data_IF_087111767813
#
_entry.id   IF_087111767813
#
_cell.length_a   1.000
_cell.length_b   1.000
_cell.length_c   1.000
_cell.angle_alpha   90.00
_cell.angle_beta   90.00
_cell.angle_gamma   90.00
#
_symmetry.space_group_name_H-M   'P 1'
#
loop_
_entity.id
_entity.type
_entity.pdbx_description
1 polymer ?
#
# COMPACT_ATOMS: atom_id res chain seq x y z
N UNK A 1 7.56 29.31 29.08
CA UNK A 1 6.85 28.24 28.45
C UNK A 1 5.54 28.47 27.91
N UNK A 2 5.45 28.90 26.84
CA UNK A 2 4.45 29.06 26.57
C UNK A 2 3.58 27.55 25.78
N UNK A 3 2.83 26.72 26.30
CA UNK A 3 2.23 25.58 26.48
C UNK A 3 1.59 25.71 24.51
N UNK A 4 2.94 25.10 23.49
CA UNK A 4 2.30 24.55 22.46
C UNK A 4 0.90 23.82 22.18
N UNK A 5 0.42 24.67 21.69
CA UNK A 5 -1.07 23.48 21.33
C UNK A 5 -1.13 22.61 20.47
N UNK A 6 -0.95 21.56 21.36
CA UNK A 6 -1.12 20.35 20.69
C UNK A 6 -2.59 20.41 19.34
N UNK A 7 -2.02 19.94 18.43
CA UNK A 7 -3.11 20.02 17.35
C UNK A 7 -3.69 19.40 17.49
N UNK A 8 -4.94 18.72 16.95
CA UNK A 8 -5.97 17.51 17.16
C UNK A 8 -5.96 17.16 15.73
N UNK A 9 -5.34 15.96 15.45
CA UNK A 9 -5.53 15.45 13.85
C UNK A 9 -6.51 14.06 13.88
N UNK A 10 -7.58 13.80 13.15
CA UNK A 10 -8.39 13.31 12.92
C UNK A 10 -7.51 12.30 11.70
N UNK A 11 -7.80 10.80 11.63
CA UNK A 11 -7.40 10.06 11.04
C UNK A 11 -8.39 9.25 10.39
N UNK A 12 -9.14 8.83 8.92
CA UNK A 12 -10.20 8.80 8.37
C UNK A 12 -10.22 7.88 7.06
N UNK A 13 -10.28 7.10 6.97
CA UNK A 13 -10.41 5.91 5.74
C UNK A 13 -9.50 4.48 6.20
N UNK A 14 -9.63 4.64 6.79
CA UNK A 14 -9.23 3.20 7.61
C UNK A 14 -10.15 2.17 7.72
N UNK A 15 -9.83 0.76 8.19
CA UNK A 15 -10.67 -0.11 8.97
C UNK A 15 -10.19 0.26 10.87
N UNK A 16 -9.34 1.02 10.44
CA UNK A 16 -8.97 0.79 12.28
C UNK A 16 -8.10 0.40 12.99
N UNK A 17 -7.85 0.49 13.91
CA UNK A 17 -6.73 -0.21 15.37
C UNK A 17 -7.03 -0.78 15.85
N UNK A 18 -5.90 -1.69 16.73
CA UNK A 18 -4.50 -1.79 15.40
C UNK A 18 -4.91 -2.47 14.18
N UNK A 19 -3.89 -2.61 13.54
CA UNK A 19 -3.84 -2.98 11.96
C UNK A 19 -3.84 -4.44 12.04
N UNK A 20 -4.87 -5.23 11.41
CA UNK A 20 -4.75 -6.55 11.46
C UNK A 20 -4.35 -6.93 9.76
N UNK A 21 -4.36 -5.64 8.76
CA UNK A 21 -4.72 -5.93 7.30
C UNK A 21 -4.87 -5.02 6.28
N UNK A 22 -3.66 -4.50 5.56
CA UNK A 22 -4.26 -3.10 5.11
C UNK A 22 -2.67 -2.23 4.82
N UNK A 23 -2.36 -1.32 3.48
CA UNK A 23 -1.38 -0.57 4.05
C UNK A 23 -1.96 1.12 4.45
N UNK A 24 -3.22 1.18 4.46
CA UNK A 24 -3.99 2.74 5.45
C UNK A 24 -3.76 2.27 6.90
N UNK A 25 -4.14 0.96 6.86
CA UNK A 25 -4.16 0.39 8.33
C UNK A 25 -2.56 0.21 9.10
N UNK A 26 -1.84 0.00 8.46
CA UNK A 26 0.03 0.07 8.45
C UNK A 26 -0.04 1.68 8.78
N UNK A 27 -0.20 2.52 7.61
CA UNK A 27 0.43 3.51 7.58
C UNK A 27 -0.34 4.44 9.13
N UNK A 28 -1.66 3.91 9.26
CA UNK A 28 -2.09 5.06 10.50
C UNK A 28 -1.95 4.42 12.13
N UNK A 29 -1.30 2.89 12.02
CA UNK A 29 -1.00 2.47 13.26
C UNK A 29 1.06 3.02 13.04
N UNK A 30 1.55 3.15 12.34
CA UNK A 30 2.52 4.01 12.21
C UNK A 30 2.95 5.42 12.84
N UNK A 31 2.02 6.23 12.29
CA UNK A 31 1.48 7.31 12.51
C UNK A 31 1.06 7.96 13.91
N UNK A 32 0.37 6.79 14.47
CA UNK A 32 0.07 6.75 16.24
C UNK A 32 1.61 6.57 16.76
N UNK A 33 1.99 5.79 16.53
CA UNK A 33 3.03 5.14 17.10
C UNK A 33 4.08 6.62 17.11
N UNK A 34 4.57 7.50 16.23
CA UNK A 34 5.87 7.98 16.01
C UNK A 34 4.94 9.54 16.61
N UNK A 35 3.63 10.32 16.45
CA UNK A 35 3.23 10.94 16.35
C UNK A 35 2.16 11.58 17.53
N UNK A 36 1.75 10.39 18.37
CA UNK A 36 1.56 10.46 19.68
C UNK A 36 1.73 11.65 20.42
N UNK A 37 2.84 12.02 20.47
CA UNK A 37 3.61 12.98 21.58
C UNK A 37 3.52 14.77 20.90
N UNK A 38 3.27 14.81 19.58
CA UNK A 38 2.90 15.66 18.69
C UNK A 38 1.71 16.10 19.02
N UNK A 39 0.98 15.29 18.47
CA UNK A 39 -1.02 15.31 18.37
C UNK A 39 -1.51 14.94 19.02
N UNK A 40 -2.78 15.50 19.46
CA UNK A 40 -3.79 14.88 19.44
C UNK A 40 -4.93 13.60 19.05
N UNK A 41 -4.42 12.68 18.21
CA UNK A 41 -4.82 11.94 17.73
C UNK A 41 -6.14 11.35 17.39
N UNK A 42 -7.04 11.32 16.36
CA UNK A 42 -7.90 10.50 17.00
C UNK A 42 -8.25 9.08 15.33
N UNK A 43 -8.77 8.53 15.70
CA UNK A 43 -8.75 7.30 14.18
C UNK A 43 -10.02 7.01 14.49
N UNK A 44 -10.19 6.70 12.98
CA UNK A 44 -11.93 6.30 12.56
C UNK A 44 -12.04 5.07 12.59
N UNK A 45 -12.77 3.84 13.09
CA UNK A 45 -12.78 2.68 12.98
C UNK A 45 -14.23 2.39 12.67
N UNK A 46 -13.99 1.04 11.68
CA UNK A 46 -15.03 0.13 11.07
C UNK A 46 -15.93 -1.01 12.45
N UNK A 47 -16.79 -0.35 12.71
CA UNK A 47 -17.40 -1.22 13.51
C UNK A 47 -17.90 -2.41 13.40
N UNK A 48 -17.99 -2.49 12.08
CA UNK A 48 -19.01 -3.70 11.86
C UNK A 48 -17.04 -4.72 11.62
N UNK A 49 -16.05 -4.39 11.68
CA UNK A 49 -14.99 -4.88 11.82
C UNK A 49 -14.35 -5.11 12.75
N UNK A 50 -14.57 -4.64 13.82
CA UNK A 50 -13.91 -4.79 15.37
C UNK A 50 -14.98 -5.13 16.16
N UNK A 51 -15.73 -6.40 16.55
CA UNK A 51 -16.64 -6.93 17.29
C UNK A 51 -16.86 -5.95 19.03
N UNK A 52 -18.09 -5.82 19.62
CA UNK A 52 -18.15 -5.10 20.39
C UNK A 52 -17.16 -5.39 22.08
N UNK A 53 -16.70 -6.66 21.75
CA UNK A 53 -15.68 -7.11 22.75
C UNK A 53 -14.21 -6.61 22.35
N UNK A 54 -13.91 -6.68 21.42
CA UNK A 54 -12.64 -6.04 20.63
C UNK A 54 -12.65 -4.82 20.25
N UNK A 55 -13.23 -3.89 21.03
CA UNK A 55 -13.11 -1.72 20.59
C UNK A 55 -12.42 -1.37 21.47
N UNK A 56 -11.31 -1.29 21.65
CA UNK A 56 -10.66 -0.37 23.09
C UNK A 56 -10.91 0.74 22.49
N UNK A 57 -11.25 1.98 23.40
CA UNK A 57 -11.64 3.36 23.20
C UNK A 57 -10.22 4.34 22.99
N UNK A 58 -9.17 3.59 23.34
CA UNK A 58 -7.76 3.68 22.72
C UNK A 58 -6.54 2.94 22.60
N UNK A 59 -5.80 3.18 21.34
CA UNK A 59 -5.10 2.39 21.28
C UNK A 59 -3.46 3.51 20.74
N UNK A 60 -2.59 2.99 21.84
CA UNK A 60 -1.47 3.76 21.80
C UNK A 60 -1.42 5.33 22.13
N UNK A 61 -2.30 5.33 22.95
CA UNK A 61 -2.49 7.50 23.50
C UNK A 61 -3.19 7.54 21.92
N UNK A 62 -3.63 7.15 21.19
CA UNK A 62 -4.71 7.56 19.98
C UNK A 62 -5.94 6.85 20.82
N UNK A 63 -6.91 8.32 20.47
CA UNK A 63 -8.70 7.69 20.73
C UNK A 63 -9.18 6.95 19.18
N UNK A 64 -9.44 6.23 19.80
CA UNK A 64 -10.55 5.37 18.53
C UNK A 64 -11.88 5.28 18.49
N UNK A 65 -12.37 5.96 17.25
CA UNK A 65 -14.00 5.96 16.95
C UNK A 65 -14.62 5.36 16.25
N UNK A 66 -15.40 4.48 16.69
CA UNK A 66 -16.44 3.63 15.94
C UNK A 66 -17.65 3.69 15.29
N UNK A 67 -17.35 3.51 14.05
CA UNK A 67 -19.32 3.63 13.53
C UNK A 67 -19.49 2.45 12.65
N UNK A 68 -20.61 2.55 13.04
CA UNK A 68 -21.66 0.75 12.32
C UNK A 68 -21.37 0.64 11.12
N UNK A 69 -20.79 1.30 10.54
CA UNK A 69 -20.20 1.13 9.13
C UNK A 69 -19.06 0.45 8.62
N UNK A 70 -18.94 -0.85 7.26
CA UNK A 70 -17.69 -1.05 6.78
C UNK A 70 -17.15 0.20 6.16
N UNK A 71 -15.78 0.22 6.57
CA UNK A 71 -15.30 1.14 5.43
C UNK A 71 -14.63 0.58 4.60
N UNK A 72 -14.81 -0.47 4.03
CA UNK A 72 -14.52 -1.06 2.31
C UNK A 72 -15.69 -1.19 1.97
N UNK A 73 -15.73 -0.85 0.43
CA UNK A 73 -17.20 -1.71 -0.39
C UNK A 73 -17.91 0.39 -0.35
N UNK A 74 -19.18 0.35 -0.67
CA UNK A 74 -19.92 1.13 -0.85
C UNK A 74 -20.11 2.19 0.32
N UNK A 75 -20.31 1.26 1.17
CA UNK A 75 -20.34 1.88 2.63
C UNK A 75 -19.18 2.37 3.61
N UNK A 76 -18.11 2.67 2.43
CA UNK A 76 -16.75 3.58 2.65
C UNK A 76 -17.66 5.04 2.76
N UNK A 77 -18.05 5.39 1.66
CA UNK A 77 -18.57 6.78 1.15
C UNK A 77 -19.49 7.34 2.01
N UNK A 78 -20.21 6.41 2.66
CA UNK A 78 -20.77 7.28 4.25
C UNK A 78 -20.20 7.21 5.33
N UNK A 79 -19.11 6.19 5.50
CA UNK A 79 -18.67 6.26 6.47
C UNK A 79 -17.30 7.18 6.80
N UNK A 80 -16.88 7.86 5.53
CA UNK A 80 -16.01 8.57 5.44
C UNK A 80 -16.57 9.60 5.81
N UNK A 81 -17.61 10.15 5.31
CA UNK A 81 -18.54 11.16 5.48
C UNK A 81 -18.89 11.56 6.81
N UNK A 82 -19.63 10.71 7.47
CA UNK A 82 -19.41 10.77 8.64
C UNK A 82 -18.28 11.19 9.79
N UNK A 83 -17.50 9.96 9.66
CA UNK A 83 -16.29 10.25 10.10
C UNK A 83 -15.62 12.10 10.19
N UNK A 84 -15.72 12.87 8.54
CA UNK A 84 -15.25 13.89 8.51
C UNK A 84 -16.18 15.07 9.27
N UNK A 85 -17.67 14.73 9.57
CA UNK A 85 -18.40 15.50 9.93
C UNK A 85 -18.41 15.62 11.79
N UNK A 86 -18.09 14.45 12.00
CA UNK A 86 -17.69 14.24 13.60
C UNK A 86 -16.26 14.75 14.08
N UNK A 87 -15.22 14.61 13.21
CA UNK A 87 -13.68 15.72 12.73
C UNK A 87 -13.61 16.97 13.04
N UNK A 88 -14.68 17.32 12.06
CA UNK A 88 -14.54 18.73 11.97
C UNK A 88 -14.79 19.52 12.98
N UNK A 89 -15.86 18.82 14.30
CA UNK A 89 -16.29 19.51 15.53
C UNK A 89 -14.90 19.37 16.42
N UNK A 90 -14.23 18.41 16.66
CA UNK A 90 -13.08 17.95 17.46
C UNK A 90 -12.27 17.50 17.44
N UNK A 91 -11.58 18.25 15.91
CA UNK A 91 -10.27 17.87 15.49
C UNK A 91 -9.59 19.41 14.80
N UNK A 92 -9.09 19.29 14.49
CA UNK A 92 -8.05 20.77 13.72
C UNK A 92 -7.50 20.41 12.51
N UNK A 93 -7.06 19.14 12.63
CA UNK A 93 -6.84 18.99 10.82
C UNK A 93 -7.59 17.34 10.36
N UNK A 94 -7.55 17.12 9.35
CA UNK A 94 -8.36 15.64 8.78
C UNK A 94 -7.39 15.14 7.97
N UNK A 95 -6.57 13.97 7.95
CA UNK A 95 -5.93 12.96 6.95
C UNK A 95 -7.33 12.00 6.69
N UNK A 96 -7.38 12.29 5.77
CA UNK A 96 -8.59 11.10 4.56
C UNK A 96 -7.48 10.26 3.56
N UNK A 97 -7.59 9.21 4.39
CA UNK A 97 -6.90 7.84 3.57
C UNK A 97 -7.47 7.22 2.27
N UNK A 98 -7.08 7.61 0.53
CA UNK A 98 -8.34 7.38 -0.06
C UNK A 98 -9.09 8.29 -0.99
N UNK A 99 -10.35 7.86 -1.24
CA UNK A 99 -10.85 9.41 -2.30
C UNK A 99 -12.36 9.06 -1.82
N UNK A 100 -12.52 7.89 -1.72
CA UNK A 100 -14.09 7.34 -1.60
C UNK A 100 -15.14 8.31 -0.65
N UNK A 101 -14.52 8.69 0.36
CA UNK A 101 -15.65 10.38 0.67
C UNK A 101 -15.38 11.39 0.44
N UNK A 102 -13.92 12.03 -0.16
CA UNK A 102 -13.67 13.05 -1.11
C UNK A 102 -14.88 13.73 -1.52
N UNK A 103 -15.83 13.16 -2.07
CA UNK A 103 -17.43 13.92 -2.84
C UNK A 103 -17.93 14.69 -2.10
N UNK A 104 -17.78 14.72 -0.58
CA UNK A 104 -18.17 15.66 0.82
C UNK A 104 -17.48 16.59 0.58
N UNK A 105 -16.45 16.77 -0.03
CA UNK A 105 -15.51 17.98 0.80
C UNK A 105 -15.73 19.04 0.35
N UNK A 106 -16.49 19.60 -0.56
CA UNK A 106 -16.85 20.87 -1.28
C UNK A 106 -17.75 21.05 0.41
N UNK A 107 -18.95 20.46 0.72
CA UNK A 107 -19.36 20.73 2.20
C UNK A 107 -18.93 20.87 3.07
N UNK A 108 -17.81 19.96 3.63
CA UNK A 108 -17.17 19.97 4.84
C UNK A 108 -16.37 21.35 4.36
N UNK A 109 -16.02 21.73 3.83
CA UNK A 109 -15.21 23.60 3.79
C UNK A 109 -15.88 24.73 3.70
N UNK A 110 -17.25 23.96 3.06
CA UNK A 110 -18.33 24.90 3.39
C UNK A 110 -18.49 25.42 4.89
N UNK A 111 -18.57 24.72 5.69
CA UNK A 111 -19.31 24.54 7.33
C UNK A 111 -17.71 24.34 7.97
N UNK A 112 -16.37 24.17 7.76
CA UNK A 112 -15.73 24.54 7.96
C UNK A 112 -14.04 24.51 7.10
N UNK A 113 -13.38 25.52 8.61
CA UNK A 113 -11.86 25.65 7.87
C UNK A 113 -10.98 24.98 8.04
N UNK A 114 -11.23 23.59 9.04
CA UNK A 114 -9.99 23.09 8.98
C UNK A 114 -9.42 22.53 8.40
N UNK A 115 -8.14 22.27 8.10
CA UNK A 115 -6.93 21.79 7.37
C UNK A 115 -7.72 20.21 7.26
N UNK A 116 -7.35 20.37 5.93
CA UNK A 116 -7.96 19.31 5.33
C UNK A 116 -6.49 18.15 3.84
N UNK A 117 -5.94 17.29 4.40
CA UNK A 117 -4.99 16.31 3.83
C UNK A 117 -5.87 15.26 3.38
N UNK A 118 -5.44 15.14 1.91
CA UNK A 118 -6.21 13.46 1.17
C UNK A 118 -4.73 12.72 0.25
N UNK A 119 -4.38 11.78 1.16
CA UNK A 119 -3.96 10.92 0.35
C UNK A 119 -4.76 10.17 -0.53
N UNK A 120 -4.47 10.43 -1.64
CA UNK A 120 -5.23 9.89 -2.99
C UNK A 120 -5.13 8.48 -2.91
N UNK A 121 -3.91 7.81 -2.46
CA UNK A 121 -4.04 6.39 -2.77
C UNK A 121 -3.27 6.10 -4.29
N UNK A 122 -2.91 4.30 -5.01
CA UNK A 122 -3.02 4.19 -6.21
C UNK A 122 -4.61 4.23 -7.44
N UNK A 123 -4.74 4.96 -7.86
CA UNK A 123 -5.68 5.42 -8.61
C UNK A 123 -6.71 3.95 -8.81
N UNK A 124 -7.43 4.28 -7.88
CA UNK A 124 -8.42 2.99 -7.10
C UNK A 124 -9.45 2.61 -8.91
N UNK A 125 -9.50 3.47 -9.25
CA UNK A 125 -11.11 3.62 -10.49
C UNK A 125 -10.27 2.59 -11.29
N UNK A 126 -8.88 2.76 -11.64
CA UNK A 126 -8.41 1.58 -12.60
C UNK A 126 -8.46 0.08 -12.55
N UNK A 127 -8.65 0.07 -10.73
CA UNK A 127 -9.03 -1.67 -10.96
C UNK A 127 -9.92 -2.44 -11.40
N UNK A 128 -9.91 -3.45 -12.30
CA UNK A 128 -10.91 -4.18 -13.06
C UNK A 128 -12.40 -4.56 -11.75
N UNK A 129 -12.32 -4.42 -11.55
CA UNK A 129 -13.16 -5.17 -10.16
C UNK A 129 -14.73 -4.18 -10.08
N UNK A 130 -13.86 -2.57 -10.80
CA UNK A 130 -14.87 -1.68 -10.03
C UNK A 130 -16.02 -1.77 -11.78
N UNK A 131 -17.05 -1.42 -11.25
CA UNK A 131 -17.86 -1.37 -12.76
C UNK A 131 -18.28 -0.21 -13.41
N UNK A 132 -18.32 0.19 -14.40
CA UNK A 132 -18.30 1.64 -14.90
C UNK A 132 -18.62 2.83 -14.39
N UNK A 133 -19.90 2.94 -13.51
CA UNK A 133 -20.28 3.49 -12.48
C UNK A 133 -19.73 3.92 -11.54
N UNK A 134 -18.93 2.89 -10.99
CA UNK A 134 -18.00 3.08 -9.49
C UNK A 134 -17.29 3.93 -10.33
N UNK A 135 -16.20 3.35 -11.35
CA UNK A 135 -15.22 4.17 -11.82
C UNK A 135 -15.32 5.22 -11.93
N UNK A 136 -16.74 6.15 -12.51
CA UNK A 136 -16.46 7.37 -12.78
C UNK A 136 -17.07 8.16 -11.84
N UNK A 137 -17.86 7.49 -10.39
CA UNK A 137 -17.78 7.89 -9.01
C UNK A 137 -16.22 8.04 -8.52
N UNK A 138 -15.65 7.38 -8.48
CA UNK A 138 -14.21 7.12 -8.30
C UNK A 138 -13.36 8.28 -8.50
N UNK A 139 -13.13 8.11 -9.69
CA UNK A 139 -13.07 9.61 -10.68
C UNK A 139 -13.80 10.68 -10.25
N UNK A 140 -14.84 11.05 -10.11
CA UNK A 140 -15.22 12.35 -9.96
C UNK A 140 -14.94 12.72 -8.16
N UNK A 141 -14.70 11.85 -7.48
CA UNK A 141 -14.80 11.64 -6.22
C UNK A 141 -12.91 12.48 -5.36
N UNK A 142 -12.24 11.85 -6.70
CA UNK A 142 -10.64 12.03 -6.68
C UNK A 142 -10.93 13.56 -7.40
N UNK A 143 -11.43 13.86 -8.13
CA UNK A 143 -11.48 15.26 -8.94
C UNK A 143 -11.80 16.34 -7.53
N UNK A 144 -12.99 15.59 -6.22
CA UNK A 144 -13.74 16.65 -5.15
C UNK A 144 -11.87 16.54 -4.32
N UNK A 145 -11.23 15.72 -4.23
CA UNK A 145 -10.05 15.53 -3.58
C UNK A 145 -9.14 16.45 -4.14
N UNK A 146 -8.59 16.57 -5.11
CA UNK A 146 -7.70 17.27 -5.47
C UNK A 146 -8.53 18.96 -6.09
N UNK A 147 -9.86 19.39 -5.92
CA UNK A 147 -9.68 20.48 -5.79
C UNK A 147 -10.17 21.22 -4.69
N UNK A 148 -10.45 20.36 -3.59
CA UNK A 148 -10.82 20.81 -1.99
C UNK A 148 -10.12 20.68 -0.90
N UNK A 149 -9.29 19.44 -1.09
CA UNK A 149 -8.14 19.58 -0.04
C UNK A 149 -7.13 20.38 0.01
N UNK A 150 -6.61 20.98 1.17
CA UNK A 150 -5.51 22.21 1.38
C UNK A 150 -3.88 21.57 1.19
N UNK A 151 -4.05 19.97 1.33
CA UNK A 151 -2.54 19.32 0.77
C UNK A 151 -3.36 17.88 -0.05
N UNK A 152 -2.61 17.81 -0.86
CA UNK A 152 -2.29 16.59 -1.76
C UNK A 152 -1.55 15.62 -1.35
N UNK A 153 -1.75 14.61 -0.84
CA UNK A 153 -0.52 13.44 -0.98
C UNK A 153 -0.53 12.06 -2.07
N UNK A 154 0.42 12.01 -2.48
CA UNK A 154 0.87 10.65 -3.15
C UNK A 154 1.98 9.53 -2.93
N UNK A 155 1.60 8.53 -3.02
CA UNK A 155 2.72 7.86 -2.42
C UNK A 155 3.72 7.23 -3.92
N UNK A 156 3.41 7.34 -4.69
CA UNK A 156 4.44 7.06 -5.75
C UNK A 156 4.60 8.49 -6.69
N UNK A 157 5.82 8.96 -7.49
CA UNK A 157 5.83 9.70 -7.93
C UNK A 157 4.89 9.39 -9.65
N UNK A 158 4.95 8.65 -9.76
CA UNK A 158 3.95 8.33 -10.82
C UNK A 158 2.52 8.73 -10.69
N UNK A 159 2.36 8.59 -9.78
CA UNK A 159 0.94 8.94 -9.17
C UNK A 159 0.91 10.47 -9.18
N UNK A 160 1.96 11.26 -8.53
CA UNK A 160 2.30 12.67 -8.47
C UNK A 160 2.30 13.34 -9.90
N UNK A 161 2.90 12.84 -10.79
CA UNK A 161 3.23 13.30 -11.75
C UNK A 161 1.45 12.96 -12.83
N UNK A 162 0.60 12.17 -12.11
CA UNK A 162 -0.72 12.46 -12.95
C UNK A 162 -1.56 13.18 -12.59
N UNK A 163 -1.44 13.13 -10.94
CA UNK A 163 -2.52 14.11 -10.59
C UNK A 163 -1.86 15.76 -10.84
N UNK A 164 -0.66 16.07 -11.08
CA UNK A 164 -0.29 17.16 -11.77
C UNK A 164 -0.87 17.23 -13.60
N UNK A 165 -0.41 16.83 -13.63
CA UNK A 165 -1.09 16.26 -15.39
C UNK A 165 -2.51 16.00 -15.68
N UNK A 166 -3.20 16.11 -14.95
CA UNK A 166 -4.71 15.68 -14.91
C UNK A 166 -5.45 17.06 -14.14
N UNK A 167 -5.18 17.46 -13.33
CA UNK A 167 -6.05 18.51 -12.35
C UNK A 167 -4.86 19.57 -12.17
N UNK A 168 -3.73 19.63 -12.34
CA UNK A 168 -3.10 21.20 -12.45
C UNK A 168 -2.64 21.77 -11.08
N UNK A 169 -2.94 20.54 -10.00
CA UNK A 169 -2.25 20.37 -8.82
C UNK A 169 -1.06 19.71 -8.05
N UNK A 170 -0.36 20.34 -7.55
CA UNK A 170 0.68 19.84 -7.15
C UNK A 170 0.55 18.87 -5.69
N UNK A 171 1.21 17.93 -5.69
CA UNK A 171 0.93 17.11 -4.60
C UNK A 171 1.93 16.59 -3.99
N UNK A 172 2.11 16.35 -2.33
CA UNK A 172 3.50 15.89 -1.65
C UNK A 172 3.69 14.44 -1.95
N UNK A 173 4.66 14.04 -2.53
CA UNK A 173 4.84 12.98 -1.93
C UNK A 173 5.54 12.25 -0.85
N UNK A 174 4.70 11.49 -0.84
CA UNK A 174 4.85 11.23 0.88
C UNK A 174 4.76 8.92 0.58
N UNK A 175 5.51 8.63 0.58
CA UNK A 175 5.50 6.83 0.80
C UNK A 175 5.32 6.02 1.80
N UNK A 176 5.50 4.64 1.92
CA UNK A 176 5.27 4.17 2.82
C UNK A 176 7.09 3.56 3.67
N UNK A 177 6.19 3.51 5.18
CA UNK A 177 8.23 3.16 5.37
C UNK A 177 7.93 1.76 5.73
N UNK A 178 8.74 0.68 6.16
CA UNK A 178 9.22 -0.37 5.76
C UNK A 178 10.04 -0.83 6.76
N UNK A 179 10.73 -0.06 8.12
CA UNK A 179 11.49 -0.50 9.27
C UNK A 179 10.75 -1.39 10.29
N UNK A 180 9.63 -1.19 9.83
CA UNK A 180 9.08 -1.92 11.33
C UNK A 180 8.93 -3.55 10.85
N UNK A 181 9.49 -4.11 10.03
CA UNK A 181 9.82 -5.31 9.76
C UNK A 181 11.25 -5.73 10.03
N UNK A 182 11.23 -6.56 10.84
CA UNK A 182 12.41 -7.74 11.50
C UNK A 182 12.34 -8.89 10.80
N UNK A 183 14.31 -9.02 10.39
CA UNK A 183 14.53 -10.29 9.85
C UNK A 183 14.47 -11.95 10.99
N UNK A 184 13.93 -12.59 10.87
CA UNK A 184 13.69 -13.49 11.41
C UNK A 184 14.62 -14.68 11.02
N UNK A 185 15.68 -15.12 11.61
CA UNK A 185 16.67 -16.22 11.51
C UNK A 185 15.99 -17.23 11.39
N UNK A 186 16.56 -18.69 10.52
CA UNK A 186 15.79 -19.83 10.69
C UNK A 186 16.55 -20.79 11.49
N UNK A 187 15.73 -21.26 12.75
CA UNK A 187 16.41 -22.08 13.33
C UNK A 187 15.69 -23.69 13.07
N UNK A 188 16.56 -25.07 14.12
CA UNK A 188 15.86 -25.62 13.57
C UNK A 188 14.12 -26.33 13.45
N UNK A 189 14.01 -25.57 14.98
CA UNK A 189 12.88 -25.73 15.21
C UNK A 189 11.88 -24.89 14.37
N UNK A 190 11.80 -23.64 14.05
CA UNK A 190 10.96 -22.93 12.55
C UNK A 190 11.37 -23.51 11.23
N UNK A 191 12.04 -24.46 10.86
CA UNK A 191 12.12 -24.85 9.61
C UNK A 191 11.19 -26.52 9.64
N UNK A 192 11.21 -27.16 10.64
CA UNK A 192 10.22 -28.19 10.92
C UNK A 192 8.98 -27.40 10.42
N UNK A 193 8.50 -26.34 10.90
CA UNK A 193 7.00 -25.84 10.25
C UNK A 193 6.56 -26.04 8.86
N UNK A 194 7.29 -25.50 7.97
CA UNK A 194 7.50 -25.80 6.65
C UNK A 194 8.68 -26.66 5.75
N UNK A 195 8.03 -28.12 5.33
CA UNK A 195 9.10 -28.42 4.97
C UNK A 195 10.32 -27.66 3.70
N UNK A 196 9.23 -26.90 3.05
CA UNK A 196 10.27 -25.86 2.06
C UNK A 196 11.11 -25.05 2.85
N UNK A 197 10.74 -24.97 4.07
CA UNK A 197 12.32 -23.57 4.19
C UNK A 197 13.62 -24.21 4.44
N UNK A 198 13.82 -25.81 4.25
CA UNK A 198 15.00 -26.39 3.93
C UNK A 198 15.64 -26.03 2.72
N UNK A 199 15.07 -25.59 1.77
CA UNK A 199 15.53 -25.35 0.40
C UNK A 199 15.50 -24.10 -0.23
N UNK A 200 15.99 -23.23 -1.24
CA UNK A 200 15.53 -22.23 -1.65
C UNK A 200 13.99 -21.96 -2.46
N UNK A 201 13.56 -20.80 -2.28
CA UNK A 201 12.37 -20.79 -2.59
C UNK A 201 11.77 -19.24 -3.05
N UNK A 202 10.97 -19.25 -3.93
CA UNK A 202 10.71 -17.56 -4.35
C UNK A 202 9.68 -17.33 -3.29
N UNK A 203 9.67 -16.44 -2.77
CA UNK A 203 7.92 -15.87 -1.52
C UNK A 203 7.08 -14.43 -2.53
N UNK A 204 5.79 -14.93 -2.32
CA UNK A 204 5.20 -13.98 -2.21
C UNK A 204 3.90 -13.57 -1.52
N UNK A 205 3.34 -12.20 -0.69
CA UNK A 205 2.26 -12.42 -0.23
C UNK A 205 1.40 -10.83 -0.38
N UNK A 206 0.16 -11.53 -0.79
CA UNK A 206 -0.38 -10.17 -1.33
C UNK A 206 -1.84 -10.56 -1.30
N UNK A 207 -3.18 -9.57 -1.71
CA UNK A 207 -4.14 -9.92 -1.91
C UNK A 207 -4.51 -11.18 -2.96
N UNK A 208 -5.10 -12.02 -3.07
CA UNK A 208 -5.94 -13.00 -4.42
C UNK A 208 -6.61 -12.13 -5.13
N UNK A 209 -5.88 -11.09 -5.62
CA UNK A 209 -6.80 -10.31 -6.60
C UNK A 209 -6.08 -10.51 -7.90
N UNK A 210 -6.86 -9.88 -9.12
CA UNK A 210 -6.36 -10.18 -11.08
C UNK A 210 -4.92 -8.80 -10.54
N UNK A 211 -5.56 -8.16 -10.03
CA UNK A 211 -4.28 -6.38 -10.40
C UNK A 211 -2.92 -7.28 -9.84
N UNK A 212 -3.12 -8.71 -9.04
CA UNK A 212 -1.35 -8.97 -8.51
C UNK A 212 -1.02 -9.71 -9.49
N UNK A 213 -1.41 -9.88 -10.70
CA UNK A 213 -0.79 -11.13 -11.45
C UNK A 213 -0.84 -12.77 -10.93
N UNK A 214 -1.50 -13.22 -10.41
CA UNK A 214 -1.38 -14.37 -9.61
C UNK A 214 -1.13 -15.76 -10.84
N UNK A 215 -2.47 -15.37 -11.67
CA UNK A 215 -2.14 -16.45 -12.50
C UNK A 215 -1.45 -16.23 -13.38
N UNK A 216 -0.54 -14.88 -13.85
CA UNK A 216 0.67 -15.48 -14.47
C UNK A 216 2.10 -15.66 -14.03
N UNK A 217 2.08 -15.32 -12.61
CA UNK A 217 3.14 -15.51 -11.31
C UNK A 217 2.76 -17.37 -11.33
N UNK A 218 1.82 -17.99 -11.28
CA UNK A 218 1.21 -19.19 -10.67
C UNK A 218 1.59 -20.17 -12.51
N UNK A 219 1.27 -19.79 -13.15
CA UNK A 219 1.80 -20.27 -14.60
C UNK A 219 2.96 -19.85 -15.01
N UNK A 220 4.32 -19.50 -14.59
CA UNK A 220 5.22 -19.28 -14.45
C UNK A 220 5.80 -20.04 -14.08
N UNK A 221 5.89 -20.77 -12.53
CA UNK A 221 6.49 -21.67 -11.45
C UNK A 221 5.97 -22.75 -11.91
N UNK A 222 4.75 -22.91 -12.55
CA UNK A 222 4.07 -24.26 -12.56
C UNK A 222 5.12 -25.00 -13.21
N UNK A 223 5.77 -23.56 -14.29
CA UNK A 223 6.82 -24.57 -15.72
C UNK A 223 8.54 -24.39 -15.55
N UNK A 224 8.50 -23.86 -14.26
CA UNK A 224 9.75 -23.77 -13.58
C UNK A 224 9.79 -24.57 -12.07
N UNK A 225 9.94 -25.89 -11.93
CA UNK A 225 10.06 -26.35 -10.63
C UNK A 225 11.08 -26.01 -9.79
N UNK A 226 12.40 -25.98 -10.82
CA UNK A 226 13.59 -25.92 -10.06
C UNK A 226 12.88 -24.97 -9.06
N UNK A 227 12.71 -23.90 -8.62
CA UNK A 227 12.80 -23.10 -7.52
C UNK A 227 10.60 -22.96 -6.86
N UNK A 228 10.96 -23.54 -6.29
CA UNK A 228 9.48 -23.74 -5.33
C UNK A 228 8.77 -22.27 -5.17
N UNK A 229 7.75 -21.97 -5.55
CA UNK A 229 7.03 -20.70 -5.54
C UNK A 229 6.18 -21.11 -3.71
N UNK A 230 6.41 -20.02 -2.85
CA UNK A 230 5.54 -20.38 -1.55
C UNK A 230 4.49 -18.50 -1.48
N UNK A 231 3.21 -18.71 -1.96
CA UNK A 231 2.07 -17.93 -2.10
C UNK A 231 1.21 -17.34 -0.84
N UNK A 232 1.09 -16.53 0.20
CA UNK A 232 0.43 -16.81 0.63
C UNK A 232 -0.28 -15.16 0.32
N UNK A 233 -2.27 -15.44 0.80
CA UNK A 233 -3.05 -14.87 0.85
C UNK A 233 -4.40 -15.52 0.77
N UNK A 234 -5.31 -14.68 1.00
CA UNK A 234 -6.88 -15.29 1.12
C UNK A 234 -7.68 -15.80 -0.49
N UNK A 235 -7.44 -17.34 -0.58
CA UNK A 235 -7.69 -18.02 -1.81
C UNK A 235 -9.44 -17.93 -1.92
N UNK A 236 -10.09 -17.74 -0.90
CA UNK A 236 -11.46 -18.19 -0.30
C UNK A 236 -11.90 -17.15 -0.12
N UNK A 237 -11.43 -15.83 -0.78
CA UNK A 237 -12.28 -14.15 -1.03
C UNK A 237 -12.87 -13.91 -1.82
N UNK A 238 -12.47 -14.92 -3.02
CA UNK A 238 -13.49 -14.66 -4.38
C UNK A 238 -12.99 -16.10 -4.94
N UNK A 239 -14.23 -16.08 -6.55
CA UNK A 239 -14.49 -16.95 -6.98
C UNK A 239 -12.89 -16.90 -7.94
N UNK A 240 -12.15 -16.08 -8.32
CA UNK A 240 -10.69 -15.96 -8.65
C UNK A 240 -10.32 -16.45 -8.07
N UNK A 241 -10.02 -16.51 -6.64
CA UNK A 241 -8.88 -17.15 -5.87
C UNK A 241 -9.10 -18.74 -5.69
N UNK A 242 -10.44 -19.17 -6.04
CA UNK A 242 -11.00 -20.57 -5.78
C UNK A 242 -10.61 -21.72 -7.14
N UNK A 243 -10.57 -20.79 -8.14
CA UNK A 243 -10.42 -21.11 -9.07
C UNK A 243 -8.85 -21.45 -9.30
N UNK A 244 -7.91 -20.62 -9.03
CA UNK A 244 -6.57 -20.40 -9.18
C UNK A 244 -5.98 -21.52 -8.26
N UNK A 245 -6.44 -21.51 -7.13
CA UNK A 245 -6.38 -22.54 -6.32
C UNK A 245 -6.44 -23.99 -6.52
N UNK A 246 -7.77 -24.39 -7.23
CA UNK A 246 -7.96 -25.64 -7.54
C UNK A 246 -7.17 -25.81 -8.51
N UNK A 247 -6.63 -25.00 -9.30
CA UNK A 247 -5.78 -25.61 -10.41
C UNK A 247 -4.67 -25.76 -10.23
N UNK A 248 -4.18 -25.31 -9.32
CA UNK A 248 -2.42 -25.12 -8.79
C UNK A 248 -2.15 -25.86 -7.89
N UNK A 249 -3.36 -26.13 -6.75
CA UNK A 249 -2.89 -27.03 -5.72
C UNK A 249 -2.39 -28.21 -5.87
N UNK A 250 -2.31 -29.08 -7.44
CA UNK A 250 -1.84 -30.52 -7.38
C UNK A 250 -0.23 -30.25 -7.80
N UNK A 251 0.38 -29.28 -7.81
CA UNK A 251 1.70 -28.84 -8.06
C UNK A 251 2.42 -28.64 -6.88
N UNK A 252 3.68 -29.82 -6.61
CA UNK A 252 4.12 -29.81 -5.34
C UNK A 252 4.88 -28.94 -4.97
N UNK A 253 5.76 -28.19 -5.73
CA UNK A 253 6.24 -27.21 -5.66
C UNK A 253 5.89 -25.71 -5.84
N UNK A 254 4.61 -25.29 -5.37
CA UNK A 254 3.65 -24.42 -5.39
C UNK A 254 3.13 -24.92 -3.96
N UNK A 255 3.62 -23.97 -2.88
CA UNK A 255 2.77 -23.83 -1.81
C UNK A 255 1.66 -22.29 -1.52
N UNK A 256 0.45 -22.79 -1.70
CA UNK A 256 -0.81 -22.27 -1.85
C UNK A 256 -0.98 -21.78 -0.06
N UNK A 257 -0.47 -20.97 0.64
CA UNK A 257 -0.70 -20.79 2.15
C UNK A 257 -1.88 -19.91 2.08
N UNK A 258 -3.09 -19.94 2.82
CA UNK A 258 -3.61 -19.44 3.62
C UNK A 258 -3.12 -17.67 4.40
N UNK A 259 -3.95 -16.77 4.60
CA UNK A 259 -3.76 -15.79 5.38
C UNK A 259 -2.98 -15.79 6.61
N UNK A 260 -1.51 -14.82 6.46
CA UNK A 260 -0.82 -15.05 7.91
C UNK A 260 -0.84 -13.58 8.12
N UNK A 261 -1.61 -13.39 9.25
CA UNK A 261 -1.15 -12.23 10.18
C UNK A 261 -0.51 -12.18 11.34
N UNK A 262 -0.01 -12.82 11.61
CA UNK A 262 1.41 -12.89 12.88
C UNK A 262 2.66 -12.62 12.10
N UNK A 263 3.30 -10.99 12.28
CA UNK A 263 4.10 -10.76 11.56
C UNK A 263 5.36 -11.86 11.95
N UNK A 264 5.84 -12.27 13.21
CA UNK A 264 6.86 -13.58 13.08
C UNK A 264 7.20 -14.23 12.27
N UNK A 265 5.09 -15.15 11.79
CA UNK A 265 5.31 -16.17 10.86
C UNK A 265 5.93 -15.65 9.39
N UNK A 266 4.67 -14.07 9.11
CA UNK A 266 5.26 -13.61 7.90
C UNK A 266 7.01 -13.43 7.65
N UNK A 267 7.19 -12.55 8.56
CA UNK A 267 8.55 -12.34 8.33
C UNK A 267 9.63 -13.55 8.25
N UNK A 268 9.36 -14.21 9.11
CA UNK A 268 10.39 -15.89 8.73
C UNK A 268 10.28 -16.28 7.17
N UNK A 269 8.85 -16.60 6.73
CA UNK A 269 8.61 -16.97 5.41
C UNK A 269 9.45 -15.45 4.53
N UNK A 270 9.38 -14.33 4.87
CA UNK A 270 9.67 -13.36 3.60
C UNK A 270 11.22 -13.63 3.88
N UNK A 271 11.73 -13.48 4.61
CA UNK A 271 13.25 -13.45 5.56
C UNK A 271 13.78 -14.18 4.97
N UNK A 272 13.83 -15.39 4.63
CA UNK A 272 14.50 -16.48 4.03
C UNK A 272 14.29 -17.20 3.11
N UNK A 273 13.36 -16.56 2.14
CA UNK A 273 12.98 -16.97 0.82
C UNK A 273 14.47 -15.92 -0.46
N UNK A 274 14.50 -16.99 -1.10
CA UNK A 274 15.83 -16.53 -2.31
C UNK A 274 15.97 -15.11 -3.04
N UNK A 275 14.48 -15.24 -3.37
CA UNK A 275 13.51 -14.15 -4.09
C UNK A 275 12.61 -13.51 -3.42
N UNK A 276 12.10 -12.55 -3.83
CA UNK A 276 10.51 -11.66 -3.42
C UNK A 276 10.19 -11.37 -4.64
N UNK A 277 9.09 -11.87 -5.22
CA UNK A 277 7.83 -11.99 -6.62
C UNK A 277 6.79 -10.64 -6.31
N UNK A 278 7.08 -9.58 -7.07
CA UNK A 278 6.20 -8.65 -6.66
C UNK A 278 5.29 -8.19 -8.13
N UNK A 279 4.08 -8.92 -8.03
CA UNK A 279 3.32 -9.06 -9.05
C UNK A 279 2.23 -7.54 -9.53
N UNK A 280 1.70 -6.39 -8.54
CA UNK A 280 1.34 -5.84 -8.40
C UNK A 280 1.01 -4.94 -9.80
N UNK A 281 -0.04 -4.80 -10.59
CA UNK A 281 -0.15 -4.48 -11.80
C UNK A 281 -0.86 -2.66 -11.45
N UNK A 282 -1.32 -2.48 -10.69
CA UNK A 282 -1.80 -1.10 -10.02
C UNK A 282 -1.86 -1.05 -8.54
N UNK A 283 -1.93 0.05 -8.08
CA UNK A 283 -1.20 1.30 -6.90
C UNK A 283 -0.56 2.11 -7.09
N UNK A 284 -0.05 2.43 -6.15
CA UNK A 284 1.32 3.04 -5.75
C UNK A 284 2.66 2.50 -5.27
N UNK A 285 2.94 3.20 -4.18
CA UNK A 285 4.47 2.38 -3.79
C UNK A 285 3.63 1.25 -2.84
N UNK A 286 3.82 -0.15 -2.84
CA UNK A 286 3.14 -1.24 -2.45
C UNK A 286 3.63 -1.28 -0.73
N UNK A 287 3.48 -1.59 0.22
CA UNK A 287 3.89 -1.84 1.49
C UNK A 287 4.80 -2.89 1.60
N UNK A 288 4.19 -4.16 0.55
CA UNK A 288 4.95 -5.49 0.78
C UNK A 288 6.15 -5.74 -0.09
N UNK A 289 6.43 -4.78 -1.17
CA UNK A 289 7.37 -4.21 -1.90
C UNK A 289 8.61 -3.84 -1.08
N UNK A 290 8.29 -2.42 -0.45
CA UNK A 290 8.99 -1.95 0.38
C UNK A 290 9.43 -2.30 1.60
N UNK A 291 8.66 -3.68 2.17
CA UNK A 291 9.42 -4.45 3.19
C UNK A 291 10.28 -5.23 2.80
N UNK A 292 10.16 -6.56 1.50
CA UNK A 292 10.59 -7.09 1.21
C UNK A 292 12.08 -6.47 0.50
N UNK A 293 12.31 -4.96 0.28
CA UNK A 293 13.22 -4.59 -0.53
C UNK A 293 14.41 -4.10 1.33
N UNK A 294 13.26 -3.46 2.33
CA UNK A 294 14.25 -3.66 3.91
C UNK A 294 14.96 -4.55 4.06
N UNK A 295 14.27 -5.62 3.86
CA UNK A 295 15.00 -6.64 4.29
C UNK A 295 15.83 -7.25 3.64
N UNK A 296 16.38 -6.44 2.44
CA UNK A 296 17.14 -7.14 1.38
C UNK A 296 17.55 -8.11 0.33
N UNK A 297 16.30 -8.46 -0.02
CA UNK A 297 15.47 -9.71 -0.74
C UNK A 297 15.82 -9.29 -2.09
N UNK A 298 16.37 -9.73 -2.37
CA UNK A 298 16.42 -9.88 -4.99
C UNK A 298 14.59 -9.53 -4.83
N UNK A 299 14.18 -8.54 -5.64
CA UNK A 299 12.63 -8.37 -6.21
C UNK A 299 13.05 -9.04 -7.77
N UNK A 300 12.20 -9.68 -7.45
CA UNK A 300 10.97 -10.04 -9.34
C UNK A 300 10.06 -8.68 -9.55
N UNK A 301 9.74 -7.83 -9.96
CA UNK A 301 8.87 -7.30 -9.96
C UNK A 301 8.16 -6.84 -11.67
N UNK A 302 7.11 -7.28 -11.30
CA UNK A 302 6.17 -6.88 -12.41
C UNK A 302 6.26 -5.47 -13.09
N UNK A 303 6.32 -5.50 -14.64
CA UNK A 303 6.92 -4.19 -15.28
C UNK A 303 6.07 -3.02 -15.94
N UNK A 304 5.95 -2.23 -14.65
CA UNK A 304 4.71 -1.01 -14.35
C UNK A 304 5.77 -0.11 -13.91
N UNK A 305 5.04 1.01 -14.17
CA UNK A 305 5.90 2.65 -13.93
C UNK A 305 6.09 2.56 -12.31
N UNK A 306 5.22 2.36 -11.47
CA UNK A 306 4.65 2.29 -9.89
C UNK A 306 6.29 1.33 -9.22
N UNK A 307 6.25 0.22 -10.00
CA UNK A 307 7.21 -0.97 -9.33
C UNK A 307 8.63 -0.12 -10.19
N UNK A 308 9.17 0.26 -11.31
CA UNK A 308 10.09 0.65 -11.38
C UNK A 308 10.50 2.89 -11.00
N UNK A 309 9.35 2.83 -10.81
CA UNK A 309 10.05 4.08 -9.50
C UNK A 309 10.28 3.48 -8.21
N UNK A 310 9.21 2.67 -7.65
CA UNK A 310 9.66 2.38 -6.10
C UNK A 310 11.12 1.61 -6.12
N UNK A 311 11.59 1.10 -6.57
CA UNK A 311 12.73 0.05 -6.92
C UNK A 311 13.64 0.91 -7.46
N UNK A 312 13.68 2.02 -8.34
CA UNK A 312 14.43 2.87 -8.59
C UNK A 312 15.09 2.38 -10.23
N UNK A 313 14.71 1.37 -11.00
CA UNK A 313 15.11 0.60 -11.67
C UNK A 313 15.41 -0.40 -11.51
N UNK A 314 15.72 -0.67 -10.33
CA UNK A 314 17.20 -1.30 -9.65
C UNK A 314 16.45 -3.14 -9.35
N UNK A 315 15.17 -3.39 -9.60
CA UNK A 315 14.93 -4.96 -9.76
C UNK A 315 14.84 -5.57 -11.11
N UNK A 316 14.34 -6.96 -10.66
CA UNK A 316 14.65 -7.64 -12.21
C UNK A 316 12.71 -7.39 -12.46
N UNK A 317 12.60 -7.23 -14.10
CA UNK A 317 11.42 -7.27 -14.68
C UNK A 317 10.84 -7.75 -15.07
N UNK A 318 9.92 -8.26 -15.25
CA UNK A 318 8.61 -9.30 -16.37
C UNK A 318 7.58 -8.50 -16.51
N UNK A 319 7.36 -8.81 -17.90
CA UNK A 319 6.06 -8.79 -17.87
C UNK A 319 4.47 -9.61 -18.59
N UNK A 320 5.35 -10.98 -18.40
CA UNK A 320 4.80 -12.38 -18.66
C UNK A 320 5.48 -13.15 -18.50
N UNK A 321 4.20 -14.12 -18.14
CA UNK A 321 4.95 -15.68 -17.48
C UNK A 321 5.94 -16.10 -17.99
N UNK A 322 6.15 -16.02 -19.45
CA UNK A 322 7.48 -16.29 -20.08
C UNK A 322 8.60 -16.12 -18.85
N UNK A 323 8.28 -14.69 -19.85
CA UNK A 323 9.81 -13.57 -19.10
C UNK A 323 10.04 -14.43 -17.91
N UNK A 324 8.95 -14.14 -16.45
CA UNK A 324 9.43 -14.75 -15.19
C UNK A 324 10.03 -16.03 -15.27
N UNK A 325 9.37 -16.79 -15.90
CA UNK A 325 9.97 -18.13 -15.72
C UNK A 325 11.22 -18.89 -16.59
N UNK A 326 11.49 -17.74 -17.84
CA UNK A 326 12.92 -17.15 -18.36
C UNK A 326 13.80 -16.90 -16.63
N UNK A 327 13.70 -15.53 -16.62
CA UNK A 327 14.27 -15.19 -15.33
C UNK A 327 14.51 -15.63 -14.00
N UNK A 328 13.65 -16.46 -13.79
CA UNK A 328 13.69 -17.48 -12.59
C UNK A 328 14.79 -18.55 -12.76
N UNK A 329 14.48 -18.94 -13.91
CA UNK A 329 15.72 -19.92 -14.21
C UNK A 329 17.07 -19.43 -14.94
N UNK A 330 16.98 -18.66 -15.39
CA UNK A 330 18.81 -17.52 -15.90
C UNK A 330 19.35 -16.71 -14.95
N UNK A 331 18.38 -16.38 -14.11
CA UNK A 331 18.92 -15.18 -13.11
C UNK A 331 20.08 -15.69 -12.20
N UNK A 332 21.77 -14.87 -12.24
CA UNK A 332 23.00 -15.96 -11.24
C UNK A 332 22.55 -15.50 -10.06
N UNK A 333 23.40 -16.29 -9.06
CA UNK A 333 23.06 -15.72 -7.53
C UNK A 333 23.97 -14.39 -7.47
N UNK A 334 24.75 -13.80 -8.04
CA UNK A 334 25.69 -12.99 -7.82
C UNK A 334 24.74 -11.67 -8.28
N UNK A 335 24.08 -11.30 -9.45
CA UNK A 335 23.31 -10.71 -9.92
C UNK A 335 21.95 -10.71 -8.87
N UNK A 336 21.48 -11.74 -8.02
CA UNK A 336 20.25 -11.57 -6.96
C UNK A 336 20.92 -10.86 -5.92
N UNK A 337 22.39 -11.20 -5.42
CA UNK A 337 23.14 -9.83 -4.46
C UNK A 337 23.42 -9.07 -4.64
N UNK A 338 23.49 -8.41 -5.56
CA UNK A 338 23.23 -7.19 -6.35
C UNK A 338 22.36 -6.34 -6.40
N UNK A 339 21.04 -7.31 -6.37
CA UNK A 339 19.55 -6.61 -6.37
C UNK A 339 19.21 -6.55 -4.76
N UNK A 340 19.58 -7.38 -4.00
CA UNK A 340 18.83 -7.36 -2.88
C UNK A 340 19.95 -6.31 -2.27
N UNK A 341 21.02 -6.08 -2.24
CA UNK A 341 21.96 -4.92 -1.80
C UNK A 341 21.36 -3.70 -2.27
N UNK A 342 20.97 -3.58 -3.43
CA UNK A 342 20.37 -2.43 -3.83
C UNK A 342 19.02 -1.93 -3.66
N UNK A 343 18.14 -2.90 -3.38
CA UNK A 343 16.93 -2.93 -2.21
C UNK A 343 16.99 -2.39 -0.90
N UNK A 344 18.12 -3.28 -0.34
CA UNK A 344 18.27 -2.74 1.06
C UNK A 344 18.82 -0.89 1.06
N UNK A 345 19.86 -0.58 -0.16
CA UNK A 345 20.15 0.80 0.18
C UNK A 345 19.36 1.99 -0.03
N UNK A 346 17.98 1.50 -0.92
CA UNK A 346 17.09 1.89 -1.64
C UNK A 346 15.96 2.41 -0.25
N UNK A 347 15.18 1.06 0.38
CA UNK A 347 14.72 1.16 1.41
C UNK A 347 15.02 2.08 2.79
N UNK A 348 16.00 1.84 3.08
CA UNK A 348 16.95 2.37 3.92
C UNK A 348 17.16 3.78 3.79
N UNK A 349 17.39 4.19 2.85
CA UNK A 349 17.21 5.86 2.77
C UNK A 349 16.36 6.82 2.15
N UNK A 350 14.69 5.78 1.77
CA UNK A 350 13.55 6.59 1.38
C UNK A 350 12.79 5.69 1.99
N UNK A 351 12.38 4.59 2.51
CA UNK A 351 11.46 4.21 3.17
C UNK A 351 11.24 3.47 4.68
N UNK A 352 11.58 4.84 5.84
CA UNK A 352 11.47 5.24 6.77
C UNK A 352 9.99 5.59 7.61
N UNK A 353 9.55 5.01 8.48
CA UNK A 353 8.56 5.59 8.92
C UNK A 353 8.87 6.97 9.80
N UNK A 354 10.22 7.43 10.64
CA UNK A 354 10.48 8.41 10.95
C UNK A 354 9.82 9.59 10.18
N UNK A 355 10.68 9.31 8.98
CA UNK A 355 10.94 10.31 7.84
C UNK A 355 9.35 10.49 7.34
N UNK A 356 8.43 9.46 6.77
CA UNK A 356 7.63 9.56 6.40
C UNK A 356 6.61 10.35 7.54
N UNK A 357 6.53 9.77 8.51
CA UNK A 357 5.83 10.64 9.94
C UNK A 357 5.91 12.35 10.05
N UNK A 358 7.58 12.55 10.21
CA UNK A 358 7.46 13.80 9.86
C UNK A 358 7.35 14.59 8.83
N UNK A 359 7.39 14.41 8.03
CA UNK A 359 6.61 14.66 6.58
C UNK A 359 4.60 14.86 6.49
N UNK A 360 4.24 13.77 7.21
CA UNK A 360 3.17 13.74 7.28
C UNK A 360 2.55 14.76 8.87
N UNK A 361 3.40 15.26 9.38
CA UNK A 361 3.46 16.43 10.47
C UNK A 361 3.90 17.90 9.51
N UNK A 362 4.73 17.67 8.93
CA UNK A 362 4.88 19.21 8.19
C UNK A 362 3.11 19.21 7.41
N UNK A 363 2.62 17.98 6.92
CA UNK A 363 1.56 18.86 6.21
C UNK A 363 0.32 18.59 6.64
N UNK A 364 0.49 18.14 8.02
CA UNK A 364 -0.72 18.80 9.18
C UNK A 364 -0.43 20.24 9.83
N UNK A 365 1.08 20.65 9.78
CA UNK A 365 1.13 22.02 10.18
C UNK A 365 0.60 22.51 9.27
N UNK A 366 0.65 22.63 8.29
CA UNK A 366 0.57 23.25 7.06
C UNK A 366 1.59 24.03 5.81
N UNK A 367 3.12 23.43 7.10
CA UNK A 367 4.49 23.47 6.64
C UNK A 367 4.93 23.42 4.90
N UNK A 368 5.37 24.30 4.61
CA UNK A 368 5.53 24.11 2.50
C UNK A 368 6.96 23.52 3.25
N UNK A 369 7.28 22.33 2.72
CA UNK A 369 8.39 21.88 2.62
C UNK A 369 8.88 22.31 1.01
N UNK A 370 9.90 22.31 0.75
CA UNK A 370 10.97 22.75 -0.28
C UNK A 370 10.46 22.34 -1.68
N UNK A 371 10.32 22.70 -2.35
CA UNK A 371 10.12 23.11 -4.12
C UNK A 371 10.25 21.17 -4.45
N UNK A 372 9.09 20.62 -4.90
CA UNK A 372 9.16 19.31 -5.37
C UNK A 372 9.95 18.85 -6.02
N UNK A 373 10.92 18.14 -6.08
CA UNK A 373 11.49 17.70 -7.21
C UNK A 373 11.66 17.50 -8.49
N UNK A 374 12.10 18.75 -9.69
CA UNK A 374 11.85 18.71 -11.35
C UNK A 374 12.10 16.88 -11.24
N UNK A 375 10.67 16.29 -11.90
CA UNK A 375 10.92 14.96 -12.44
C UNK A 375 11.79 15.47 -13.66
N UNK A 376 13.02 14.91 -13.38
CA UNK A 376 14.26 14.54 -14.68
C UNK A 376 13.75 12.87 -14.97
N UNK A 377 11.87 12.66 -15.11
CA UNK A 377 11.79 11.70 -15.56
C UNK A 377 10.91 11.34 -16.78
N UNK A 378 11.70 11.16 -18.03
CA UNK A 378 10.80 11.30 -18.92
C UNK A 378 9.96 9.45 -18.82
N UNK A 379 8.60 9.83 -19.01
CA UNK A 379 8.36 8.47 -19.16
C UNK A 379 8.32 7.65 -20.63
N UNK A 380 8.77 6.39 -20.71
CA UNK A 380 8.75 5.25 -21.88
C UNK A 380 8.21 5.78 -22.92
N UNK A 381 8.36 5.94 -24.06
CA UNK A 381 7.58 5.93 -24.91
C UNK A 381 5.96 4.71 -25.35
N UNK A 382 6.62 4.01 -24.29
CA UNK A 382 5.45 2.78 -24.14
C UNK A 382 4.62 2.83 -22.91
N UNK A 383 4.51 3.57 -22.30
CA UNK A 383 3.95 4.00 -21.04
C UNK A 383 3.62 5.45 -21.34
N UNK A 384 3.66 6.23 -22.34
CA UNK A 384 3.17 7.41 -22.46
C UNK A 384 1.63 6.99 -23.45
N UNK A 385 1.54 5.88 -23.69
CA UNK A 385 0.43 5.29 -24.27
C UNK A 385 -0.83 4.76 -23.13
N UNK A 386 -0.31 4.74 -22.02
CA UNK A 386 -1.18 3.98 -21.04
C UNK A 386 -1.64 5.58 -20.15
N UNK A 387 -1.21 6.46 -20.56
CA UNK A 387 -1.77 7.36 -19.97
C UNK A 387 -2.33 8.34 -21.09
N UNK A 388 -2.22 8.66 -21.98
CA UNK A 388 -2.64 9.26 -22.87
C UNK A 388 -4.30 8.60 -23.41
N UNK A 389 -4.80 7.84 -23.40
CA UNK A 389 -6.44 7.75 -23.45
C UNK A 389 -7.16 8.09 -22.47
N UNK A 390 -6.64 8.25 -20.88
CA UNK A 390 -7.03 9.16 -20.16
C UNK A 390 -7.44 10.50 -20.39
N UNK A 391 -6.42 11.45 -21.32
CA UNK A 391 -6.51 12.62 -21.73
C UNK A 391 -7.52 13.42 -22.17
N UNK A 392 -7.99 12.00 -23.56
CA UNK A 392 -8.44 12.16 -24.65
C UNK A 392 -10.41 12.12 -24.46
N UNK A 393 -10.56 12.15 -23.31
CA UNK A 393 -12.03 12.11 -23.21
C UNK A 393 -12.51 13.47 -22.32
N UNK A 394 -12.81 14.45 -22.85
CA UNK A 394 -13.27 15.70 -22.22
C UNK A 394 -15.16 15.04 -22.32
#
# INVERSE_FOLDING_TARGET
>A
MQKLHTQKLAIIGTVGLPAKYGGFETLAQQLVLQLDKQFEITVYCSGKTYTKENRPGEWQGARLRYLPLNANGVQSILYDFLSMLHAIIFCDVLLVLGVSGCLFLPFIKMFSKKRVIVNVDGLEWRRPKWSAWARKFLQWSEWMATRYADEIVCDNAAIQKYVLDRYGRYSRLITYGADHVRPVHLTAERAARYSFLNAPYAFKVCRIEPENMIDMVLEAFAQSPTLPLVLVGNWDHSAYGKELRSKYNNYDHLHLLDPIYEPETLNLLRSNCQVYVHGHSAGGTNPSLVEAMYLGLPVLAYDVIYNRITTEHSAAFFDSAATLSAVVQEISVDRLTEIGTRMEQIARRAYNWQLISEMYAEAAWGEHSTPVPSFDFELPLALRQTFEPALKTN
#
